data_IF_393832107039
#
_entry.id   IF_393832107039
#
_cell.length_a   1.000
_cell.length_b   1.000
_cell.length_c   1.000
_cell.angle_alpha   90.00
_cell.angle_beta   90.00
_cell.angle_gamma   90.00
#
_symmetry.space_group_name_H-M   'P 1'
#
loop_
_entity.id
_entity.type
_entity.pdbx_description
1 polymer ?
#
# COMPACT_ATOMS: atom_id res chain seq x y z
N UNK A 1 -9.37 -9.86 4.98
CA UNK A 1 -8.83 -8.73 5.14
C UNK A 1 -9.76 -7.91 6.46
N UNK A 2 -9.36 -8.16 7.50
CA UNK A 2 -9.67 -7.63 8.97
C UNK A 2 -8.53 -6.65 9.11
N UNK A 3 -9.09 -5.22 9.60
CA UNK A 3 -8.18 -4.53 10.50
C UNK A 3 -8.47 -5.01 12.12
N UNK A 4 -7.12 -5.65 12.53
CA UNK A 4 -7.34 -6.38 14.44
C UNK A 4 -6.44 -5.55 15.06
N UNK A 5 -6.06 -4.05 15.04
CA UNK A 5 -5.71 -3.25 15.45
C UNK A 5 -4.38 -2.14 15.21
N UNK A 6 -4.04 -1.38 15.48
CA UNK A 6 -3.24 0.16 15.15
C UNK A 6 -1.88 -0.50 16.42
N UNK A 7 -0.67 -0.24 16.14
CA UNK A 7 0.78 -0.72 16.94
C UNK A 7 1.61 0.87 16.52
N UNK A 8 2.36 1.17 17.21
CA UNK A 8 4.25 1.37 16.51
C UNK A 8 4.85 0.79 16.62
N UNK A 9 5.77 0.76 15.56
CA UNK A 9 7.02 0.08 15.23
C UNK A 9 8.07 0.79 14.76
N UNK A 10 9.14 0.22 15.13
CA UNK A 10 10.76 0.78 14.61
C UNK A 10 10.26 1.28 13.23
N UNK A 11 10.64 2.22 12.25
CA UNK A 11 11.28 2.54 10.96
C UNK A 11 11.60 1.20 10.28
N UNK A 12 12.51 1.13 10.89
CA UNK A 12 13.96 -0.25 10.60
C UNK A 12 13.55 -1.71 10.15
N UNK A 13 12.11 -1.50 11.04
CA UNK A 13 11.39 -3.35 10.96
C UNK A 13 10.34 -2.88 9.74
N UNK A 14 9.67 -1.95 9.55
CA UNK A 14 9.08 -2.19 8.46
C UNK A 14 9.47 -2.14 7.04
N UNK A 15 8.75 -3.40 6.61
CA UNK A 15 9.27 -3.45 5.76
C UNK A 15 8.41 -3.13 4.28
N UNK A 16 8.68 -3.23 2.69
CA UNK A 16 8.11 -2.91 1.91
C UNK A 16 7.55 -3.95 1.34
N UNK A 17 5.84 -4.87 1.55
CA UNK A 17 5.42 -5.66 0.74
C UNK A 17 5.54 -5.75 -0.59
N UNK A 18 5.95 -7.11 -0.87
CA UNK A 18 6.24 -7.58 -2.21
C UNK A 18 7.05 -6.46 -3.07
N UNK A 19 7.05 -6.66 -4.19
CA UNK A 19 8.12 -6.09 -5.66
C UNK A 19 7.45 -4.95 -5.77
N UNK A 20 6.87 -3.85 -4.68
CA UNK A 20 6.70 -2.96 -5.06
C UNK A 20 7.40 -1.46 -6.01
N UNK A 21 7.41 -0.67 -6.81
CA UNK A 21 7.58 0.58 -6.99
C UNK A 21 8.70 0.91 -6.61
N UNK A 22 10.00 1.13 -7.45
CA UNK A 22 11.01 1.81 -6.35
C UNK A 22 11.12 3.39 -6.31
N UNK A 23 11.59 3.18 -4.97
CA UNK A 23 11.27 3.76 -4.36
C UNK A 23 12.21 5.66 -5.33
N UNK A 24 11.27 6.64 -5.32
CA UNK A 24 11.69 7.58 -5.90
C UNK A 24 12.96 8.62 -4.84
N UNK A 25 13.95 8.78 -4.93
CA UNK A 25 15.04 10.08 -3.94
C UNK A 25 14.22 10.77 -4.27
N UNK A 26 13.60 11.78 -4.82
CA UNK A 26 13.67 13.49 -4.77
C UNK A 26 12.61 13.59 -3.94
N UNK A 27 11.26 12.71 -4.01
CA UNK A 27 10.06 12.55 -3.28
C UNK A 27 10.06 12.33 -1.80
N UNK A 28 11.43 10.98 -1.26
CA UNK A 28 11.64 10.97 -0.44
C UNK A 28 12.71 12.20 0.05
N UNK A 29 13.45 12.87 -0.65
CA UNK A 29 14.09 14.07 0.05
C UNK A 29 13.10 14.93 0.13
N UNK A 30 11.99 15.59 -0.59
CA UNK A 30 11.47 16.77 -0.16
C UNK A 30 10.49 16.19 0.88
N UNK A 31 9.78 14.47 1.22
CA UNK A 31 9.28 14.53 2.90
C UNK A 31 10.24 14.60 3.98
N UNK A 32 11.24 14.30 3.58
CA UNK A 32 12.46 14.36 4.79
C UNK A 32 13.00 16.25 5.40
N UNK A 33 12.79 16.96 4.06
CA UNK A 33 12.94 18.33 4.03
C UNK A 33 11.57 18.79 4.89
N UNK A 34 10.42 18.11 5.10
CA UNK A 34 8.78 18.39 5.29
C UNK A 34 9.28 17.98 6.98
N UNK A 35 9.70 16.88 7.54
CA UNK A 35 10.06 16.44 8.51
C UNK A 35 10.73 17.48 9.70
N UNK A 36 11.96 18.25 8.92
CA UNK A 36 12.98 19.22 9.27
C UNK A 36 12.01 20.49 9.43
N UNK A 37 10.78 20.65 8.65
CA UNK A 37 10.42 21.66 8.88
C UNK A 37 9.17 21.92 9.68
N UNK A 38 8.75 20.62 9.65
CA UNK A 38 6.97 21.00 10.41
C UNK A 38 7.34 19.63 11.35
N UNK A 39 6.46 19.39 12.56
CA UNK A 39 6.76 18.07 13.71
C UNK A 39 6.26 16.88 11.92
N UNK A 40 6.98 15.47 12.96
CA UNK A 40 6.36 14.53 11.74
C UNK A 40 4.94 14.19 12.55
N UNK A 41 4.00 14.37 11.94
CA UNK A 41 2.71 14.22 12.26
C UNK A 41 2.25 12.32 12.02
N UNK A 42 3.21 11.74 12.66
CA UNK A 42 3.37 10.40 12.80
C UNK A 42 2.27 9.70 13.45
N UNK A 43 0.69 10.52 14.47
CA UNK A 43 0.50 10.19 14.73
C UNK A 43 -1.00 10.99 14.25
N UNK A 44 -1.48 11.32 12.79
CA UNK A 44 -2.04 11.60 12.45
C UNK A 44 -2.60 10.43 11.71
N UNK A 45 -4.35 10.00 11.19
CA UNK A 45 -4.83 8.58 11.13
C UNK A 45 -3.87 8.66 9.55
N UNK A 46 -4.40 9.92 9.05
CA UNK A 46 -3.52 9.67 7.49
C UNK A 46 -2.82 9.48 7.42
N UNK A 47 -1.42 9.68 8.25
CA UNK A 47 -0.24 9.42 7.96
C UNK A 47 0.57 7.98 8.59
N UNK A 48 -0.38 7.48 8.91
CA UNK A 48 -0.58 5.74 9.37
C UNK A 48 -0.10 4.82 7.95
N UNK A 49 0.67 3.73 8.25
CA UNK A 49 0.68 2.93 7.16
C UNK A 49 0.02 1.47 7.71
N UNK A 50 -0.28 0.52 6.93
CA UNK A 50 -0.78 -0.51 6.45
C UNK A 50 0.19 -1.66 6.54
N UNK A 51 0.42 -2.24 7.52
CA UNK A 51 1.03 -3.69 7.67
C UNK A 51 -0.05 -4.97 7.41
N UNK A 52 0.37 -5.90 6.55
CA UNK A 52 -0.36 -7.11 6.14
C UNK A 52 0.61 -8.29 7.35
N UNK A 53 -0.62 -9.01 8.01
CA UNK A 53 0.02 -9.86 9.13
C UNK A 53 -1.10 -11.46 8.79
N UNK A 54 -0.36 -12.29 9.10
CA UNK A 54 -1.04 -13.40 9.12
C UNK A 54 -1.84 -13.84 10.38
N UNK A 55 -3.08 -14.92 10.17
CA UNK A 55 -2.77 -15.15 11.83
C UNK A 55 -1.95 -15.91 13.04
N UNK A 56 -1.20 -15.87 11.95
CA UNK A 56 0.40 -16.53 12.79
C UNK A 56 1.15 -15.58 13.41
N UNK A 57 1.27 -14.69 12.57
CA UNK A 57 2.39 -13.07 13.24
C UNK A 57 1.14 -12.66 13.93
N UNK A 58 -0.50 -12.95 13.97
CA UNK A 58 -1.03 -12.29 14.61
C UNK A 58 -0.59 -12.59 16.09
N UNK A 59 -0.99 -14.29 16.56
CA UNK A 59 -0.62 -14.53 17.56
C UNK A 59 1.01 -14.47 18.27
N UNK A 60 1.98 -14.57 17.26
CA UNK A 60 3.66 -14.01 17.64
C UNK A 60 3.21 -12.32 18.33
N UNK A 61 2.43 -11.50 17.73
CA UNK A 61 2.31 -10.18 17.92
C UNK A 61 1.63 -10.35 19.49
N UNK A 62 0.69 -10.60 19.60
CA UNK A 62 -0.39 -10.60 20.79
C UNK A 62 0.95 -11.42 21.69
N UNK A 63 1.40 -12.09 21.54
CA UNK A 63 2.59 -12.73 22.52
C UNK A 63 3.84 -11.85 22.77
N UNK A 64 4.26 -11.09 22.02
CA UNK A 64 5.27 -10.37 22.16
C UNK A 64 4.94 -8.68 22.60
N UNK A 65 3.48 -8.71 22.53
CA UNK A 65 3.44 -7.37 23.09
C UNK A 65 2.08 -7.43 24.59
N UNK A 66 2.67 -8.99 24.78
CA UNK A 66 1.74 -9.03 26.13
C UNK A 66 0.35 -8.88 26.37
N UNK A 67 -0.27 -8.80 25.38
CA UNK A 67 -1.33 -8.62 25.23
C UNK A 67 -2.91 -9.37 24.96
N UNK A 68 -4.28 -9.35 24.86
CA UNK A 68 -5.21 -9.76 24.32
C UNK A 68 -5.42 -9.33 22.66
N UNK A 69 -6.21 -10.38 22.17
CA UNK A 69 -6.73 -9.89 20.49
C UNK A 69 -7.76 -8.20 21.03
N UNK A 70 -8.35 -8.63 21.84
CA UNK A 70 -9.17 -7.80 22.18
C UNK A 70 -9.06 -6.16 22.64
N UNK A 71 -7.82 -6.50 23.87
CA UNK A 71 -7.09 -5.29 23.76
C UNK A 71 -6.42 -4.74 22.19
N UNK A 72 -5.66 -5.25 21.66
CA UNK A 72 -5.47 -5.00 20.37
C UNK A 72 -6.18 -4.27 19.56
N UNK A 73 -7.70 -4.71 19.38
CA UNK A 73 -8.27 -4.25 18.86
C UNK A 73 -8.84 -2.44 19.66
N UNK A 74 -8.87 -2.68 20.51
CA UNK A 74 -9.18 -1.47 21.48
C UNK A 74 -8.27 -0.31 21.02
N UNK A 75 -6.83 -0.68 20.72
CA UNK A 75 -6.57 0.36 19.95
C UNK A 75 -6.95 1.53 18.74
N UNK A 76 -7.36 0.85 17.89
CA UNK A 76 -8.13 1.34 17.39
C UNK A 76 -8.85 2.53 17.80
N UNK A 77 -9.86 2.57 19.10
CA UNK A 77 -10.57 3.40 19.48
C UNK A 77 -9.69 4.17 20.62
N UNK A 78 -8.98 3.83 21.37
CA UNK A 78 -8.19 4.42 22.23
C UNK A 78 -6.53 5.97 21.56
N UNK A 79 -6.53 5.55 20.88
CA UNK A 79 -5.52 5.96 20.18
C UNK A 79 -4.13 5.92 21.32
N UNK A 80 -4.06 4.98 21.72
CA UNK A 80 -2.91 4.54 22.21
C UNK A 80 -2.39 3.44 22.04
N UNK A 81 -0.94 3.41 20.94
CA UNK A 81 -0.68 2.37 20.27
C UNK A 81 0.62 1.51 20.64
N UNK A 82 0.74 0.41 20.91
CA UNK A 82 1.43 -0.47 21.75
C UNK A 82 2.75 -0.41 20.75
N UNK A 83 3.76 -0.74 21.24
CA UNK A 83 5.35 -0.32 20.17
C UNK A 83 5.36 -1.92 20.23
N UNK A 84 5.67 -2.69 19.20
CA UNK A 84 6.47 -3.77 19.02
C UNK A 84 7.81 -3.87 18.16
N UNK A 85 8.45 -3.49 18.89
CA UNK A 85 9.99 -3.72 18.60
C UNK A 85 10.99 -4.78 18.03
N UNK A 86 10.49 -5.76 18.56
CA UNK A 86 11.21 -7.19 18.03
C UNK A 86 10.73 -7.89 16.62
N UNK A 87 9.84 -7.45 16.10
CA UNK A 87 9.27 -8.21 15.06
C UNK A 87 9.36 -6.85 13.67
N UNK A 88 9.70 -7.25 12.21
CA UNK A 88 9.45 -6.68 11.23
C UNK A 88 7.91 -7.17 11.06
N UNK A 89 7.33 -6.27 10.07
CA UNK A 89 5.77 -5.49 9.40
C UNK A 89 5.81 -5.33 8.01
N UNK A 90 5.53 -6.29 7.22
CA UNK A 90 5.61 -5.91 5.83
C UNK A 90 4.55 -4.87 5.75
N UNK A 91 4.81 -4.01 4.93
CA UNK A 91 4.03 -2.38 4.74
C UNK A 91 3.16 -2.78 3.33
N UNK A 92 2.23 -2.49 3.35
CA UNK A 92 1.87 -2.11 2.02
C UNK A 92 2.07 -1.02 1.12
N UNK A 93 1.87 0.08 1.82
CA UNK A 93 2.15 1.49 1.50
C UNK A 93 2.87 2.25 2.56
N UNK A 94 3.13 3.70 2.23
CA UNK A 94 4.08 4.55 2.76
C UNK A 94 5.47 4.61 3.08
N UNK A 95 5.93 3.72 2.20
CA UNK A 95 7.88 3.65 1.33
C UNK A 95 8.66 4.51 1.11
N UNK A 96 7.69 5.22 0.68
CA UNK A 96 8.41 6.94 0.69
C UNK A 96 8.49 7.48 1.82
N UNK A 97 7.35 7.29 2.81
CA UNK A 97 7.06 8.36 4.18
C UNK A 97 8.31 7.35 5.60
N UNK A 98 8.22 6.09 5.22
CA UNK A 98 8.92 5.00 5.78
C UNK A 98 10.33 5.24 5.48
N UNK A 99 10.86 5.65 4.20
CA UNK A 99 12.21 5.67 4.15
C UNK A 99 12.59 7.51 4.44
N UNK A 100 12.23 7.98 4.13
CA UNK A 100 11.97 9.56 4.63
C UNK A 100 12.44 9.74 5.90
N UNK A 101 11.70 8.82 7.25
CA UNK A 101 12.03 8.85 8.25
C UNK A 101 13.28 8.33 9.12
N UNK A 102 13.23 6.75 7.91
CA UNK A 102 14.70 6.38 8.41
C UNK A 102 16.01 7.17 8.10
N UNK A 103 15.79 8.21 6.82
CA UNK A 103 16.87 9.14 6.53
C UNK A 103 16.91 10.29 7.58
N UNK A 104 16.02 10.72 8.26
CA UNK A 104 15.70 11.68 9.15
C UNK A 104 16.34 11.09 10.92
N UNK A 105 15.81 10.02 10.99
CA UNK A 105 15.28 9.23 12.22
C UNK A 105 15.51 7.93 12.61
N UNK A 106 16.49 7.41 11.87
CA UNK A 106 16.85 5.75 11.82
C UNK A 106 15.96 5.26 13.01
N UNK A 107 16.26 5.14 14.45
CA UNK A 107 15.52 5.14 15.69
C UNK A 107 13.77 5.19 16.09
N UNK A 108 13.75 6.32 15.17
CA UNK A 108 12.38 6.29 15.19
C UNK A 108 10.76 5.28 15.01
N UNK A 109 10.16 5.62 15.61
CA UNK A 109 8.47 4.63 14.96
C UNK A 109 8.17 5.31 14.13
N UNK A 110 6.54 4.20 13.63
CA UNK A 110 6.00 4.83 12.74
C UNK A 110 4.63 4.15 13.63
N UNK A 111 3.06 4.70 12.69
CA UNK A 111 2.06 4.18 13.27
C UNK A 111 1.63 3.10 12.16
N UNK A 112 1.26 1.99 12.80
CA UNK A 112 0.91 0.91 11.77
C UNK A 112 0.01 -0.08 11.71
N UNK A 113 -1.48 0.29 10.88
CA UNK A 113 -2.70 -0.15 10.88
C UNK A 113 -2.14 -1.94 10.80
N UNK A 114 -2.66 -2.25 11.15
CA UNK A 114 -2.82 -4.25 11.23
C UNK A 114 -3.52 -4.58 10.33
N UNK A 115 -3.63 -5.65 8.99
CA UNK A 115 -4.70 -5.96 8.56
C UNK A 115 -4.01 -7.50 8.41
N UNK A 116 -4.81 -7.87 9.33
CA UNK A 116 -4.94 -9.65 9.16
C UNK A 116 -5.06 -10.17 7.75
N UNK A 117 -5.14 -11.42 7.18
CA UNK A 117 -5.17 -12.04 5.99
C UNK A 117 -5.48 -13.45 6.04
N UNK A 118 -6.22 -13.94 5.81
CA UNK A 118 -6.33 -15.85 5.68
C UNK A 118 -5.54 -16.25 4.66
N UNK A 119 -4.01 -15.99 5.09
CA UNK A 119 -2.86 -17.05 4.07
C UNK A 119 -2.04 -17.46 4.76
N UNK A 120 -0.79 -17.81 4.29
CA UNK A 120 0.54 -18.05 4.92
C UNK A 120 1.97 -17.62 4.42
N UNK A 121 2.70 -16.62 4.77
CA UNK A 121 3.80 -16.21 4.20
C UNK A 121 4.48 -17.60 3.47
N UNK A 122 4.68 -17.20 2.06
CA UNK A 122 5.98 -18.20 1.14
C UNK A 122 7.19 -17.39 1.42
N UNK A 123 7.19 -16.37 1.18
CA UNK A 123 8.39 -15.32 1.13
C UNK A 123 8.43 -14.52 1.99
N UNK A 124 8.62 -14.22 3.32
CA UNK A 124 8.35 -13.16 3.76
C UNK A 124 9.47 -11.69 3.48
N UNK A 125 9.17 -10.49 3.37
CA UNK A 125 7.87 -9.25 3.32
C UNK A 125 7.14 -9.53 1.82
N UNK A 126 7.74 -10.51 0.90
CA UNK A 126 7.91 -10.11 -0.54
C UNK A 126 6.32 -11.22 -0.82
N UNK A 127 6.03 -12.48 -0.47
CA UNK A 127 5.33 -13.38 -1.10
C UNK A 127 3.99 -13.65 0.29
N UNK A 128 3.34 -13.89 0.01
CA UNK A 128 2.20 -14.46 0.69
C UNK A 128 1.09 -15.02 -0.16
N UNK A 129 0.68 -16.84 0.27
CA UNK A 129 -0.05 -17.61 -0.24
C UNK A 129 -1.35 -17.06 0.27
N UNK A 130 -2.72 -16.29 -0.69
CA UNK A 130 -3.49 -15.82 0.06
C UNK A 130 -4.64 -16.69 -0.73
N UNK A 131 -5.97 -16.60 -0.18
CA UNK A 131 -7.16 -17.01 -0.57
C UNK A 131 -7.76 -15.85 -1.27
N UNK A 132 -8.72 -16.50 -2.43
CA UNK A 132 -8.95 -15.53 -3.40
C UNK A 132 -9.66 -14.12 -3.25
N UNK A 133 -10.16 -13.86 -2.13
CA UNK A 133 -10.89 -12.92 -1.54
C UNK A 133 -9.90 -11.82 -1.12
N UNK A 134 -8.68 -12.19 -0.50
CA UNK A 134 -7.77 -11.46 0.20
C UNK A 134 -6.96 -11.01 -0.76
N UNK A 135 -6.48 -11.50 -1.52
CA UNK A 135 -5.54 -11.61 -2.81
C UNK A 135 -6.36 -10.18 -3.46
N UNK A 136 -7.35 -9.73 -4.02
CA UNK A 136 -8.06 -9.44 -4.60
C UNK A 136 -7.93 -7.68 -3.51
N UNK A 137 -8.50 -7.77 -1.87
CA UNK A 137 -8.33 -6.69 -1.45
C UNK A 137 -6.72 -6.34 -0.93
N UNK A 138 -5.85 -6.86 -1.34
CA UNK A 138 -4.32 -6.52 -0.66
C UNK A 138 -4.03 -5.94 -2.53
N UNK A 139 -4.30 -6.33 -3.24
CA UNK A 139 -4.05 -5.72 -4.95
C UNK A 139 -4.85 -4.72 -4.54
N UNK A 140 -6.22 -4.24 -4.55
CA UNK A 140 -7.07 -3.24 -4.31
C UNK A 140 -6.46 -1.72 -3.59
N UNK A 141 -6.12 -2.05 -2.32
CA UNK A 141 -5.12 -1.60 -1.41
C UNK A 141 -3.66 -0.75 -1.98
N UNK A 142 -2.93 -1.86 -2.65
CA UNK A 142 -1.63 -1.13 -3.62
C UNK A 142 -1.88 -0.12 -4.37
N UNK A 143 -3.12 -0.59 -5.38
CA UNK A 143 -3.94 -0.04 -6.44
C UNK A 143 -3.96 1.53 -6.12
N UNK A 144 -5.05 1.62 -4.57
CA UNK A 144 -5.51 2.57 -4.53
C UNK A 144 -4.60 3.73 -3.53
N UNK A 145 -3.22 3.02 -3.17
CA UNK A 145 -2.21 3.98 -2.32
C UNK A 145 -0.99 4.22 -3.24
N UNK A 146 -1.32 3.32 -4.78
CA UNK A 146 -0.25 4.10 -6.10
C UNK A 146 -0.46 5.56 -6.05
N UNK A 147 -1.10 6.51 -5.62
CA UNK A 147 -0.84 7.74 -5.40
C UNK A 147 0.33 8.37 -4.96
N UNK A 148 0.97 7.80 -4.45
CA UNK A 148 2.75 7.96 -3.72
C UNK A 148 3.95 8.00 -5.13
N UNK A 149 3.36 8.11 -6.39
CA UNK A 149 4.52 8.60 -7.64
C UNK A 149 3.84 8.18 -9.01
N UNK A 150 3.90 8.42 -10.14
CA UNK A 150 3.26 8.52 -11.43
C UNK A 150 3.16 7.44 -11.84
N UNK A 151 1.82 7.30 -12.03
CA UNK A 151 2.10 5.96 -12.68
C UNK A 151 2.30 6.28 -14.36
N UNK A 152 3.27 5.72 -15.01
CA UNK A 152 3.24 5.55 -16.75
C UNK A 152 1.63 5.59 -17.03
N UNK A 153 1.09 6.71 -17.99
CA UNK A 153 0.05 6.42 -18.71
C UNK A 153 0.23 4.89 -19.34
N UNK A 154 0.78 4.05 -19.68
CA UNK A 154 0.35 3.35 -19.70
C UNK A 154 0.05 1.74 -18.52
N UNK A 155 0.65 2.03 -17.43
CA UNK A 155 -0.14 1.01 -16.28
C UNK A 155 -1.75 1.60 -16.18
N UNK A 156 -2.07 3.27 -15.78
CA UNK A 156 -3.62 3.31 -15.74
C UNK A 156 -4.16 3.21 -16.63
N UNK A 157 -3.75 2.83 -18.35
CA UNK A 157 -4.13 2.27 -19.30
C UNK A 157 -4.53 0.59 -19.08
N UNK A 158 -3.12 -0.23 -18.39
CA UNK A 158 -3.24 -1.32 -18.54
C UNK A 158 -4.59 -1.23 -17.09
N UNK A 159 -4.72 -0.96 -16.21
CA UNK A 159 -5.35 -1.39 -15.15
C UNK A 159 -6.96 -0.80 -15.39
N UNK A 160 -7.13 0.07 -16.64
CA UNK A 160 -8.53 0.05 -17.01
C UNK A 160 -8.85 -0.63 -17.93
N UNK A 161 -8.12 -0.68 -18.69
CA UNK A 161 -8.51 -2.12 -19.69
C UNK A 161 -9.04 -3.72 -19.22
N UNK A 162 -7.89 -3.78 -18.07
CA UNK A 162 -8.21 -4.96 -16.94
C UNK A 162 -9.61 -5.10 -16.53
N UNK A 163 -10.38 -3.54 -15.63
CA UNK A 163 -11.75 -3.20 -15.45
C UNK A 163 -12.70 -3.78 -16.36
N UNK A 164 -12.19 -2.67 -17.43
CA UNK A 164 -13.35 -3.02 -18.89
C UNK A 164 -13.53 -4.79 -19.47
N UNK A 165 -12.48 -5.31 -19.39
CA UNK A 165 -12.35 -6.67 -19.73
C UNK A 165 -13.41 -7.61 -18.73
N UNK A 166 -12.95 -7.14 -17.47
CA UNK A 166 -13.65 -7.98 -16.35
C UNK A 166 -15.19 -7.29 -16.13
N UNK A 167 -15.53 -6.53 -16.65
CA UNK A 167 -17.10 -5.90 -16.65
C UNK A 167 -17.08 -5.01 -15.65
N UNK A 168 -16.32 -4.37 -14.95
CA UNK A 168 -16.06 -3.85 -13.49
C UNK A 168 -16.23 -2.38 -13.95
N UNK A 169 -17.83 -2.18 -14.16
CA UNK A 169 -17.86 -0.52 -14.51
C UNK A 169 -17.63 0.72 -13.17
N UNK A 170 -17.76 -0.17 -11.83
CA UNK A 170 -17.39 0.89 -10.75
C UNK A 170 -16.02 1.12 -10.60
N UNK A 171 -15.10 -0.20 -11.06
CA UNK A 171 -13.99 0.13 -10.82
C UNK A 171 -12.81 1.22 -12.07
N UNK A 172 -13.53 0.65 -13.16
CA UNK A 172 -13.23 1.94 -14.21
C UNK A 172 -13.79 3.23 -13.97
N UNK A 173 -14.75 3.34 -13.02
CA UNK A 173 -15.48 5.03 -13.11
C UNK A 173 -14.52 5.49 -11.93
N UNK A 174 -14.33 4.80 -11.10
CA UNK A 174 -13.58 5.41 -10.24
C UNK A 174 -12.08 5.67 -10.21
N UNK A 175 -11.57 4.83 -11.06
CA UNK A 175 -10.32 5.00 -11.53
C UNK A 175 -10.21 6.20 -12.61
N UNK A 176 -11.21 6.10 -13.48
CA UNK A 176 -11.11 7.42 -14.35
C UNK A 176 -11.40 8.76 -14.00
N UNK A 177 -12.13 8.67 -12.95
CA UNK A 177 -11.82 10.46 -12.10
C UNK A 177 -10.89 10.40 -11.50
N UNK A 178 -9.88 9.51 -10.91
CA UNK A 178 -8.73 9.82 -10.13
C UNK A 178 -7.93 10.74 -11.32
N UNK A 179 -7.82 10.55 -12.60
CA UNK A 179 -7.12 11.19 -13.70
C UNK A 179 -7.65 12.78 -13.62
N UNK A 180 -6.83 13.69 -13.80
CA UNK A 180 -6.54 14.86 -14.29
C UNK A 180 -8.11 14.99 -15.61
N UNK A 181 -8.45 16.33 -15.97
CA UNK A 181 -9.01 16.10 -17.05
C UNK A 181 -8.50 15.75 -18.04
N UNK A 182 -7.27 16.59 -18.74
CA UNK A 182 -6.95 16.15 -19.45
C UNK A 182 -6.55 15.08 -20.05
N UNK A 183 -5.97 14.34 -18.84
CA UNK A 183 -5.91 12.39 -19.10
C UNK A 183 -7.30 11.64 -19.25
N UNK A 184 -8.53 12.23 -18.64
CA UNK A 184 -9.35 11.53 -18.48
C UNK A 184 -9.97 11.41 -20.17
N UNK A 185 -9.79 13.08 -21.00
CA UNK A 185 -10.06 13.20 -22.22
C UNK A 185 -9.25 11.82 -23.08
N UNK A 186 -8.20 12.39 -22.93
CA UNK A 186 -7.43 11.68 -23.98
C UNK A 186 -7.49 10.12 -23.69
N UNK A 187 -7.75 9.62 -22.59
CA UNK A 187 -8.04 8.27 -22.72
C UNK A 187 -9.79 7.81 -23.27
N UNK A 188 -10.68 8.51 -22.98
CA UNK A 188 -11.53 8.34 -23.30
C UNK A 188 -11.56 8.25 -25.35
N UNK A 189 -10.99 9.41 -25.83
CA UNK A 189 -10.39 9.21 -27.15
C UNK A 189 -9.95 8.00 -27.30
N UNK A 190 -8.71 7.47 -26.94
CA UNK A 190 -8.08 6.53 -27.01
C UNK A 190 -8.75 5.18 -27.05
N UNK A 191 -9.43 4.92 -26.15
CA UNK A 191 -10.29 3.87 -26.04
C UNK A 191 -11.44 3.83 -27.29
N UNK A 192 -11.81 4.72 -27.87
CA UNK A 192 -12.71 4.67 -29.40
C UNK A 192 -11.99 4.01 -30.16
N UNK A 193 -10.58 4.34 -30.17
CA UNK A 193 -9.11 3.56 -31.46
C UNK A 193 -9.50 2.11 -31.28
N UNK A 194 -9.93 1.19 -31.78
CA UNK A 194 -10.43 -0.13 -31.57
C UNK A 194 -9.39 -1.31 -31.81
N UNK A 195 -8.16 -0.70 -32.89
CA UNK A 195 -7.27 -1.12 -33.63
C UNK A 195 -5.90 -1.19 -32.38
N UNK A 196 -5.97 -0.27 -32.00
CA UNK A 196 -5.11 0.65 -31.38
C UNK A 196 -5.11 -0.54 -30.05
N UNK A 197 -6.30 -0.52 -29.26
CA UNK A 197 -7.22 -0.99 -27.81
C UNK A 197 -6.59 -2.31 -27.87
N UNK A 198 -7.01 -3.45 -29.34
CA UNK A 198 -6.86 -4.67 -29.46
C UNK A 198 -5.19 -4.97 -29.49
N UNK A 199 -4.97 -3.66 -30.09
CA UNK A 199 -2.93 -4.12 -29.91
C UNK A 199 -2.37 -4.40 -28.68
N UNK A 200 -2.80 -3.40 -27.94
CA UNK A 200 -2.33 -3.12 -26.96
C UNK A 200 -3.30 -3.91 -25.71
N UNK A 201 -4.21 -4.46 -25.71
CA UNK A 201 -4.53 -5.56 -24.97
C UNK A 201 -3.86 -6.74 -24.96
N UNK A 202 -3.30 -7.23 -25.91
CA UNK A 202 -2.67 -8.21 -26.12
C UNK A 202 -0.96 -8.03 -25.07
N UNK A 203 -0.85 -7.28 -24.74
CA UNK A 203 0.32 -6.61 -24.05
C UNK A 203 -0.25 -6.55 -22.66
N UNK A 204 -1.64 -6.61 -21.73
CA UNK A 204 -2.01 -6.55 -20.31
C UNK A 204 -1.13 -7.70 -19.39
N UNK A 205 -0.75 -9.12 -20.07
CA UNK A 205 0.22 -9.53 -19.45
C UNK A 205 1.71 -9.31 -18.62
N UNK A 206 2.29 -7.99 -19.53
CA UNK A 206 3.11 -7.31 -19.05
C UNK A 206 2.64 -6.38 -17.96
N UNK A 207 3.44 -5.86 -16.85
CA UNK A 207 3.32 -4.60 -15.86
C UNK A 207 3.71 -3.13 -17.19
N UNK A 208 3.32 -2.07 -16.63
CA UNK A 208 3.11 -1.29 -17.39
C UNK A 208 4.49 -0.32 -17.64
N UNK A 209 5.97 -0.65 -18.73
CA UNK A 209 6.83 0.32 -18.71
C UNK A 209 6.80 1.74 -17.89
N UNK A 210 7.87 1.83 -16.91
CA UNK A 210 8.28 3.18 -16.98
C UNK A 210 9.16 3.71 -17.59
N UNK A 211 8.75 5.04 -18.52
CA UNK A 211 9.68 5.79 -18.99
C UNK A 211 10.72 6.82 -18.10
#
# INVERSE_FOLDING_TARGET
MELVGIIRCPVHLLLPYGEGRQIDPDAVRRLAKCFDKTECRRQEDENFVRGIVTYDDLKLIISALNTSESALKHTILRKQYPLLSDRPIACLDGRHRIRAAIRHEPLSWWVVKLLCVQGSWVDFPRKIALVSVDHQAIQDKIEATSREAPYSDAEIYRLLRKYKKQNDKLRFKERLNRLSAPKQISVKGFLKRELLVQGLDALLKFPGVVA
#
